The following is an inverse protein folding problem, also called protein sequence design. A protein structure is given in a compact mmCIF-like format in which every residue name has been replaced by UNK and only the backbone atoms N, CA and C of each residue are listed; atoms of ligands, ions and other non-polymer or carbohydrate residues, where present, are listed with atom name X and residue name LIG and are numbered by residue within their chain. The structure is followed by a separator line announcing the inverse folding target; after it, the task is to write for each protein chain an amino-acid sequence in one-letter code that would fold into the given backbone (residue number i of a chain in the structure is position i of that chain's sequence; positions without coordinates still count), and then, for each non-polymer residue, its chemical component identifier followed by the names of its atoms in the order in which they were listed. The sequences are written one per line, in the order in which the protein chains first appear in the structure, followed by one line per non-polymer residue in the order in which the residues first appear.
data_IF_115877224446
#
_entry.id   IF_115877224446
#
_cell.length_a   1.000
_cell.length_b   1.000
_cell.length_c   1.000
_cell.angle_alpha   90.00
_cell.angle_beta   90.00
_cell.angle_gamma   90.00
#
_symmetry.space_group_name_H-M   'P 1'
#
loop_
_entity.id
_entity.type
_entity.pdbx_description
1 polymer ?
#
# COMPACT_ATOMS: atom_id res chain seq x y z
N UNK A 1 1.03 -15.98 -1.09
CA UNK A 1 1.90 -16.20 -1.77
C UNK A 1 2.69 -15.15 -1.77
N UNK A 2 3.90 -14.88 -1.02
CA UNK A 2 4.66 -14.07 -0.76
C UNK A 2 5.09 -13.32 -2.42
N UNK A 3 4.71 -12.37 -2.75
CA UNK A 3 5.35 -11.75 -4.05
C UNK A 3 7.14 -11.45 -3.20
N UNK A 4 8.00 -12.28 -3.86
CA UNK A 4 9.27 -12.13 -3.34
C UNK A 4 9.13 -10.92 -4.50
N UNK A 5 9.60 -9.72 -4.22
CA UNK A 5 10.44 -8.11 -4.73
C UNK A 5 11.36 -8.47 -4.99
N UNK A 6 12.03 -10.14 -6.16
CA UNK A 6 13.29 -9.97 -6.51
C UNK A 6 13.95 -9.28 -7.54
N UNK A 7 14.43 -9.15 -6.61
CA UNK A 7 15.74 -8.12 -7.29
C UNK A 7 15.91 -8.51 -8.75
N UNK A 8 15.40 -7.22 -9.49
CA UNK A 8 15.62 -7.81 -10.85
C UNK A 8 16.88 -7.30 -11.50
N UNK A 9 17.20 -9.08 -12.14
CA UNK A 9 18.36 -8.90 -12.58
C UNK A 9 18.56 -7.86 -13.96
N UNK A 10 17.48 -7.77 -14.37
CA UNK A 10 17.74 -6.59 -15.34
C UNK A 10 17.78 -4.98 -15.04
N UNK A 11 17.04 -4.86 -13.41
CA UNK A 11 17.78 -3.28 -13.41
C UNK A 11 18.70 -3.54 -11.98
N UNK A 12 19.59 -4.60 -12.17
CA UNK A 12 20.34 -4.61 -11.17
C UNK A 12 21.41 -5.07 -11.57
N UNK A 13 22.32 -4.28 -12.56
CA UNK A 13 23.33 -4.75 -13.71
C UNK A 13 24.47 -4.42 -12.72
N UNK A 14 24.34 -4.49 -11.51
CA UNK A 14 26.29 -4.69 -10.69
C UNK A 14 26.20 -5.12 -9.68
N UNK A 15 26.56 -6.01 -8.90
CA UNK A 15 26.76 -6.81 -7.66
C UNK A 15 27.40 -4.98 -7.20
N UNK A 16 27.86 -4.45 -7.05
CA UNK A 16 28.44 -3.20 -6.69
C UNK A 16 27.40 -2.27 -6.46
N UNK A 17 25.94 -2.07 -7.09
CA UNK A 17 24.80 -1.47 -6.55
C UNK A 17 24.21 -1.96 -5.71
N UNK A 18 23.90 -2.93 -5.55
CA UNK A 18 23.21 -3.90 -4.32
C UNK A 18 24.15 -3.55 -3.15
N UNK A 19 25.70 -3.89 -3.30
CA UNK A 19 26.70 -3.19 -2.03
C UNK A 19 26.57 -1.68 -1.43
N UNK A 20 26.11 -0.80 -2.47
CA UNK A 20 26.19 0.49 -2.43
C UNK A 20 24.52 0.83 -1.62
N UNK A 21 23.77 -0.18 -1.71
CA UNK A 21 22.34 0.33 -1.26
C UNK A 21 22.47 -0.45 -0.36
N UNK A 22 23.24 -1.33 0.26
CA UNK A 22 22.89 -2.12 1.34
C UNK A 22 24.29 -1.07 2.33
N UNK A 23 25.34 -0.51 2.28
CA UNK A 23 26.17 0.78 3.22
C UNK A 23 25.00 1.47 2.68
N UNK A 24 24.12 2.58 1.79
CA UNK A 24 23.74 3.68 1.94
C UNK A 24 22.46 3.49 3.36
N UNK A 25 21.82 2.43 2.82
CA UNK A 25 21.20 1.64 4.22
C UNK A 25 21.58 1.63 5.73
N UNK A 26 22.77 0.73 5.65
CA UNK A 26 23.05 0.81 7.34
C UNK A 26 23.42 2.32 7.65
N UNK A 27 23.84 3.03 6.76
CA UNK A 27 24.45 4.62 7.37
C UNK A 27 22.90 5.36 7.14
N UNK A 28 22.10 5.14 6.85
CA UNK A 28 20.54 5.96 7.26
C UNK A 28 19.92 5.67 8.26
N UNK A 29 20.07 3.64 8.36
CA UNK A 29 18.81 2.96 9.77
C UNK A 29 19.89 3.51 10.89
N UNK A 30 21.66 3.62 10.72
CA UNK A 30 22.16 3.59 12.07
C UNK A 30 22.85 2.15 12.55
N UNK A 31 22.13 1.14 12.04
CA UNK A 31 22.33 0.06 12.32
C UNK A 31 22.25 -1.39 11.36
N UNK A 32 22.93 -2.29 11.10
CA UNK A 32 22.88 -2.92 10.39
C UNK A 32 21.52 -4.47 10.75
N UNK A 33 21.18 -4.31 11.79
CA UNK A 33 20.10 -4.94 12.48
C UNK A 33 19.07 -4.05 11.48
N UNK A 34 18.69 -3.09 11.92
CA UNK A 34 17.66 -1.96 11.05
C UNK A 34 17.79 -2.20 9.22
N UNK A 35 18.87 -2.06 9.00
CA UNK A 35 18.91 -2.07 7.62
C UNK A 35 18.40 -3.63 6.92
N UNK A 36 18.37 -4.47 7.66
CA UNK A 36 18.22 -6.26 7.69
C UNK A 36 16.74 -6.62 7.56
N UNK A 37 16.13 -5.88 8.74
CA UNK A 37 14.78 -5.30 8.56
C UNK A 37 14.23 -4.67 7.54
N UNK A 38 14.25 -3.81 7.10
CA UNK A 38 13.94 -2.86 6.00
C UNK A 38 13.69 -4.01 5.12
N UNK A 39 15.12 -4.87 4.74
CA UNK A 39 15.41 -5.77 3.28
C UNK A 39 14.79 -6.73 3.36
N UNK A 40 14.43 -7.46 4.65
CA UNK A 40 13.24 -8.45 4.69
C UNK A 40 11.75 -7.81 4.05
N UNK A 41 11.08 -6.39 4.77
CA UNK A 41 10.01 -6.37 3.82
C UNK A 41 9.83 -5.62 2.73
N UNK A 42 11.09 -5.31 2.40
CA UNK A 42 11.29 -4.60 0.78
C UNK A 42 12.65 -4.56 0.34
N UNK A 43 12.48 -5.59 -0.47
CA UNK A 43 13.78 -6.25 -1.07
C UNK A 43 14.59 -5.37 -2.17
N UNK A 44 13.54 -4.99 -2.14
CA UNK A 44 13.69 -3.65 -3.81
C UNK A 44 14.43 -2.56 -3.50
N UNK A 45 14.31 -2.09 -2.05
CA UNK A 45 15.77 -1.22 -1.45
C UNK A 45 17.06 -1.21 -2.11
N UNK A 46 17.30 -2.63 -2.20
CA UNK A 46 18.59 -2.81 -2.80
C UNK A 46 18.87 -2.62 -4.39
N UNK A 47 18.02 -1.74 -4.88
CA UNK A 47 18.36 -1.46 -6.51
C UNK A 47 18.44 -0.07 -6.60
N UNK A 48 18.53 0.63 -5.12
CA UNK A 48 17.77 2.40 -5.19
C UNK A 48 19.32 3.43 -5.03
N UNK A 49 20.56 2.00 -4.74
CA UNK A 49 21.84 2.69 -4.84
C UNK A 49 21.92 4.27 -3.78
N UNK A 50 22.87 4.85 -4.08
CA UNK A 50 23.17 5.88 -3.11
C UNK A 50 21.87 7.16 -2.92
N UNK A 51 21.05 6.99 -3.34
CA UNK A 51 19.63 7.42 -3.57
C UNK A 51 18.98 7.17 -2.23
N UNK A 52 19.48 6.33 -1.41
CA UNK A 52 18.75 6.07 0.04
C UNK A 52 19.07 6.98 0.87
N UNK A 53 20.51 7.87 0.78
CA UNK A 53 20.94 8.89 1.53
C UNK A 53 20.25 10.37 1.06
N UNK A 54 19.56 10.44 0.72
CA UNK A 54 18.66 11.42 0.15
C UNK A 54 17.02 11.06 1.04
N UNK A 55 16.86 10.10 1.55
CA UNK A 55 15.68 10.01 2.33
C UNK A 55 15.77 9.61 3.87
N UNK A 56 14.90 10.59 4.43
CA UNK A 56 14.97 9.80 5.87
C UNK A 56 14.72 8.90 6.27
N UNK A 57 14.96 8.08 7.48
CA UNK A 57 15.09 6.44 7.61
C UNK A 57 13.60 6.29 7.92
N UNK A 58 13.06 6.88 8.70
CA UNK A 58 11.64 6.53 9.08
C UNK A 58 10.79 6.27 7.55
N UNK A 59 10.96 7.23 6.27
CA UNK A 59 10.25 7.12 5.06
C UNK A 59 10.79 6.08 4.67
N UNK A 60 12.04 5.40 4.68
CA UNK A 60 11.95 4.20 4.01
C UNK A 60 11.30 3.14 4.72
N UNK A 61 11.67 3.23 5.92
CA UNK A 61 10.56 2.14 6.90
C UNK A 61 9.45 1.84 6.99
N UNK A 62 8.82 3.34 7.11
CA UNK A 62 7.23 3.22 6.44
C UNK A 62 6.86 2.89 4.92
N UNK A 63 7.94 3.10 4.10
CA UNK A 63 7.51 2.45 2.44
C UNK A 63 7.70 1.00 2.77
N UNK A 64 8.64 0.46 3.11
CA UNK A 64 9.02 -1.11 3.27
C UNK A 64 7.74 -1.84 4.27
N UNK A 65 6.64 -0.76 5.43
CA UNK A 65 5.81 -1.22 6.15
C UNK A 65 4.71 -1.34 5.30
N UNK A 66 4.78 -0.87 4.48
CA UNK A 66 3.54 -0.56 3.89
C UNK A 66 3.54 -1.47 2.52
N UNK A 67 4.70 -1.12 2.00
CA UNK A 67 4.61 -2.46 0.59
C UNK A 67 4.54 -3.89 1.14
N UNK A 68 5.25 -4.15 2.22
CA UNK A 68 4.95 -5.73 2.87
C UNK A 68 3.43 -5.97 3.37
N UNK A 69 3.00 -5.05 3.78
CA UNK A 69 1.59 -4.97 4.08
C UNK A 69 0.50 -5.36 2.71
N UNK A 70 0.66 -4.39 1.72
CA UNK A 70 0.04 -4.76 0.43
C UNK A 70 0.43 -5.50 -0.35
N UNK A 71 1.58 -5.94 -0.25
CA UNK A 71 2.12 -7.70 -0.73
C UNK A 71 1.36 -9.08 0.12
N UNK A 72 0.94 -8.77 1.40
CA UNK A 72 0.26 -10.29 1.56
C UNK A 72 -1.44 -10.02 1.73
N UNK A 73 -1.93 -8.54 0.60
CA UNK A 73 -3.17 -8.73 0.15
C UNK A 73 -3.31 -10.23 -0.93
N UNK A 74 -4.33 -10.96 -0.50
CA UNK A 74 -4.75 -11.66 -1.53
C UNK A 74 -4.94 -11.33 -3.13
N UNK A 75 -4.38 -11.94 -4.41
CA UNK A 75 -5.03 -10.57 -5.32
C UNK A 75 -6.30 -10.95 -5.68
N UNK A 76 -7.69 -11.99 -5.11
CA UNK A 76 -8.84 -12.27 -4.82
C UNK A 76 -9.26 -11.05 -4.25
N UNK A 77 -8.70 -10.73 -3.19
CA UNK A 77 -9.07 -9.23 -2.43
C UNK A 77 -9.05 -7.95 -2.89
N UNK A 78 -7.88 -7.78 -3.68
CA UNK A 78 -8.07 -6.92 -4.93
C UNK A 78 -8.64 -6.75 -5.55
N UNK A 79 -8.89 -7.88 -6.66
CA UNK A 79 -10.36 -8.05 -7.26
C UNK A 79 -11.23 -8.06 -6.33
N UNK A 80 -11.89 -7.93 -5.75
CA UNK A 80 -13.08 -8.29 -5.17
C UNK A 80 -13.16 -6.56 -4.69
N UNK A 81 -12.35 -6.16 -3.81
CA UNK A 81 -12.59 -4.26 -4.18
C UNK A 81 -12.69 -3.61 -5.00
N UNK A 82 -12.29 -4.23 -6.30
CA UNK A 82 -12.25 -3.30 -7.38
C UNK A 82 -13.52 -3.18 -7.95
N UNK A 83 -13.74 -4.80 -8.78
CA UNK A 83 -15.19 -5.03 -8.51
C UNK A 83 -16.46 -4.50 -8.00
N UNK A 84 -16.07 -4.38 -6.36
CA UNK A 84 -16.92 -3.76 -5.51
C UNK A 84 -17.33 -2.21 -5.95
N UNK A 85 -16.00 -1.54 -6.01
CA UNK A 85 -15.98 0.01 -6.38
C UNK A 85 -16.29 0.14 -8.05
N UNK A 86 -16.52 -0.93 -8.84
CA UNK A 86 -17.02 -0.41 -10.08
C UNK A 86 -18.16 -0.85 -10.03
N UNK A 87 -18.76 -2.19 -9.72
CA UNK A 87 -20.57 -1.94 -9.06
C UNK A 87 -21.20 -1.20 -8.39
N UNK A 88 -20.94 -0.27 -7.34
CA UNK A 88 -21.35 0.47 -6.36
C UNK A 88 -21.42 1.96 -7.35
N UNK A 89 -20.18 2.08 -8.00
CA UNK A 89 -20.15 3.03 -8.99
C UNK A 89 -20.76 3.32 -10.04
N UNK A 90 -21.42 1.94 -10.80
CA UNK A 90 -22.10 2.19 -12.20
C UNK A 90 -24.04 2.24 -11.64
N UNK A 91 -23.97 1.69 -10.35
CA UNK A 91 -25.59 1.79 -9.66
C UNK A 91 -25.49 3.17 -9.30
N UNK A 92 -24.66 3.73 -8.52
CA UNK A 92 -24.97 5.32 -8.29
C UNK A 92 -24.72 6.04 -9.77
N UNK A 93 -24.37 5.72 -10.43
CA UNK A 93 -24.17 6.34 -12.21
C UNK A 93 -26.10 6.41 -12.55
N UNK A 94 -26.72 4.87 -12.60
CA UNK A 94 -27.83 4.39 -13.09
C UNK A 94 -28.48 5.31 -12.23
N UNK A 95 -28.61 5.15 -10.57
CA UNK A 95 -29.40 6.40 -9.83
C UNK A 95 -29.71 7.58 -10.02
N UNK A 96 -28.81 8.19 -10.33
CA UNK A 96 -28.62 9.72 -11.03
C UNK A 96 -29.19 10.09 -12.10
N UNK A 97 -28.80 9.20 -12.75
CA UNK A 97 -29.86 9.54 -14.41
C UNK A 97 -31.08 9.22 -14.44
N UNK A 98 -31.65 8.06 -13.93
CA UNK A 98 -32.98 7.62 -13.66
C UNK A 98 -34.16 8.98 -13.56
N UNK A 99 -34.70 9.40 -14.19
CA UNK A 99 -35.72 9.98 -13.79
C UNK A 99 -37.23 9.56 -13.54
N UNK A 100 -37.23 8.19 -13.46
CA UNK A 100 -38.13 7.02 -12.72
C UNK A 100 -38.04 7.78 -11.59
N UNK A 101 -39.58 8.11 -10.91
CA UNK A 101 -39.85 8.06 -9.33
C UNK A 101 -39.59 6.91 -8.35
N UNK A 102 -39.93 5.57 -9.05
CA UNK A 102 -40.05 4.01 -8.27
C UNK A 102 -38.25 3.92 -7.95
N UNK A 103 -37.04 4.44 -9.15
CA UNK A 103 -35.69 4.61 -9.23
C UNK A 103 -35.51 5.11 -7.98
N UNK A 104 -35.61 6.57 -7.75
CA UNK A 104 -35.65 7.60 -6.62
C UNK A 104 -36.07 7.23 -5.40
N UNK A 105 -37.03 6.75 -5.07
CA UNK A 105 -37.24 6.28 -4.21
C UNK A 105 -36.11 5.18 -3.58
N UNK A 106 -35.68 4.44 -4.40
CA UNK A 106 -34.58 3.35 -4.22
C UNK A 106 -33.53 4.25 -3.87
N UNK A 107 -33.52 4.75 -4.49
CA UNK A 107 -31.81 5.83 -4.30
C UNK A 107 -31.81 5.93 -3.05
N UNK A 108 -33.04 7.02 -2.34
CA UNK A 108 -33.23 7.22 -0.82
C UNK A 108 -32.71 6.92 -0.34
N UNK A 109 -32.98 5.57 -0.34
CA UNK A 109 -32.95 4.36 0.25
C UNK A 109 -31.72 3.56 0.14
N UNK A 110 -30.97 3.25 -0.59
CA UNK A 110 -29.74 2.79 -0.58
C UNK A 110 -28.59 3.82 -0.55
N UNK A 111 -28.35 4.84 -0.90
CA UNK A 111 -27.61 6.16 -0.84
C UNK A 111 -27.10 6.20 0.59
N UNK A 112 -27.54 6.06 1.76
CA UNK A 112 -27.32 6.45 3.38
C UNK A 112 -26.17 4.77 3.41
N UNK A 113 -26.69 3.78 2.57
CA UNK A 113 -26.04 2.57 2.99
C UNK A 113 -24.62 2.33 2.41
N UNK A 114 -25.11 2.85 0.69
CA UNK A 114 -23.85 2.91 0.29
C UNK A 114 -22.96 4.02 0.93
N UNK A 115 -22.97 5.02 1.23
CA UNK A 115 -22.20 6.21 2.16
C UNK A 115 -21.59 5.51 3.04
N UNK A 116 -22.51 4.78 4.10
CA UNK A 116 -21.36 4.01 5.33
C UNK A 116 -20.63 3.36 5.41
N UNK A 117 -21.09 2.53 4.14
CA UNK A 117 -19.90 0.93 3.60
C UNK A 117 -18.90 1.86 3.09
N UNK A 118 -19.32 2.90 2.62
CA UNK A 118 -17.85 3.62 1.93
C UNK A 118 -16.87 3.79 2.84
N UNK A 119 -17.73 4.78 3.75
CA UNK A 119 -16.89 5.80 4.90
C UNK A 119 -15.97 4.30 6.04
N UNK A 120 -16.23 3.53 6.32
CA UNK A 120 -16.59 2.39 6.54
C UNK A 120 -14.96 1.92 6.08
N UNK A 121 -14.71 1.77 4.83
CA UNK A 121 -13.89 1.24 4.03
C UNK A 121 -12.58 2.22 4.13
N UNK A 122 -13.03 3.35 3.90
CA UNK A 122 -12.00 4.49 4.14
C UNK A 122 -11.44 4.75 5.66
N UNK A 123 -12.55 4.80 6.79
CA UNK A 123 -11.76 4.60 8.32
C UNK A 123 -11.19 3.32 8.57
N UNK A 124 -11.52 2.05 8.03
CA UNK A 124 -10.34 0.66 8.12
C UNK A 124 -9.21 1.21 7.46
N UNK A 125 -9.36 1.73 6.42
CA UNK A 125 -8.07 2.12 5.83
C UNK A 125 -6.67 2.87 6.22
N UNK A 126 -8.07 4.02 7.14
CA UNK A 126 -6.56 5.20 7.55
C UNK A 126 -6.41 3.97 8.66
N UNK A 127 -6.68 3.78 9.26
CA UNK A 127 -6.52 2.74 10.85
C UNK A 127 -5.36 2.21 10.88
N UNK A 128 -5.39 1.18 9.73
CA UNK A 128 -4.80 -0.33 9.01
C UNK A 128 -2.87 0.86 8.83
N UNK A 129 -3.57 2.03 8.45
CA UNK A 129 -2.37 2.84 8.06
C UNK A 129 -1.54 3.72 9.30
N UNK A 130 -2.11 3.95 9.88
CA UNK A 130 -2.01 4.48 11.13
C UNK A 130 -1.03 3.88 12.34
N UNK A 131 -1.81 2.14 12.20
CA UNK A 131 -1.06 1.28 12.88
C UNK A 131 0.58 0.80 12.19
N UNK A 132 0.54 1.22 10.90
CA UNK A 132 1.67 0.79 10.43
C UNK A 132 2.55 1.98 10.17
N UNK A 133 2.58 3.13 11.08
CA UNK A 133 3.47 4.41 11.40
C UNK A 133 3.73 4.68 13.02
N UNK A 134 3.42 3.43 13.92
CA UNK A 134 3.44 3.50 14.89
C UNK A 134 4.50 2.70 15.57
N UNK A 135 5.82 2.73 15.69
CA UNK A 135 7.50 2.62 16.43
C UNK A 135 7.03 2.61 17.78
N UNK A 136 7.15 1.45 18.46
CA UNK A 136 7.46 1.26 19.42
C UNK A 136 8.87 1.76 20.25
N UNK A 137 8.95 2.44 20.85
CA UNK A 137 10.24 2.64 22.08
C UNK A 137 10.79 4.30 21.57
N UNK A 138 10.78 4.97 22.75
CA UNK A 138 11.00 5.17 24.18
C UNK A 138 12.39 4.51 23.96
#
# INVERSE_FOLDING_TARGET
VANPSVVNPLYTKTPELVRASKQALVEVMGSEAAAIEVMLLNPAVLQCGDGLRLQPAGQIRSFASFRALVDRVPPSVSRAVLVFFVAVGSLNFVLVRSDDPTVQQLAATVKPVLGAVCASLFLGAISLSATAGGTPGE
#
